data_IF_094467568776
#
_entry.id   IF_094467568776
#
_cell.length_a   1.000
_cell.length_b   1.000
_cell.length_c   1.000
_cell.angle_alpha   90.00
_cell.angle_beta   90.00
_cell.angle_gamma   90.00
#
_symmetry.space_group_name_H-M   'P 1'
#
loop_
_entity.id
_entity.type
_entity.pdbx_description
1 polymer ?
#
# COMPACT_ATOMS: atom_id res chain seq x y z
N UNK A 1 -0.89 -4.78 0.54
CA UNK A 1 -0.69 -4.34 1.75
C UNK A 1 0.50 -2.95 1.11
N UNK A 2 0.07 -1.43 1.66
CA UNK A 2 1.48 -0.44 1.47
C UNK A 2 1.26 0.19 2.53
N UNK A 3 2.48 0.02 3.24
CA UNK A 3 2.73 1.16 4.40
C UNK A 3 3.43 2.06 3.81
N UNK A 4 2.73 3.15 4.67
CA UNK A 4 3.70 4.36 5.01
C UNK A 4 4.15 4.30 5.98
N UNK A 5 5.98 5.50 6.62
CA UNK A 5 5.62 5.81 7.81
C UNK A 5 6.10 7.41 7.92
N UNK A 6 5.49 8.29 8.56
CA UNK A 6 6.33 9.61 8.26
C UNK A 6 6.53 10.12 10.04
N UNK A 7 8.02 10.40 9.52
CA UNK A 7 8.35 10.96 10.98
C UNK A 7 8.89 12.86 10.88
N UNK A 8 8.27 13.10 11.73
CA UNK A 8 9.19 14.28 12.70
C UNK A 8 10.24 14.86 13.32
N UNK A 9 11.12 15.32 12.13
CA UNK A 9 12.39 15.22 12.95
C UNK A 9 12.29 16.22 13.86
N UNK A 10 12.36 16.37 15.31
CA UNK A 10 11.81 17.69 15.82
C UNK A 10 13.77 18.53 15.64
N UNK A 11 14.33 17.93 15.84
CA UNK A 11 15.97 18.52 15.29
C UNK A 11 16.20 19.46 14.18
N UNK A 12 15.62 19.09 13.14
CA UNK A 12 15.69 19.07 11.97
C UNK A 12 14.83 20.33 11.37
N UNK A 13 13.31 20.30 12.20
CA UNK A 13 12.37 20.81 11.68
C UNK A 13 11.35 20.26 10.35
N UNK A 14 11.73 19.30 9.87
CA UNK A 14 11.57 18.57 8.73
C UNK A 14 10.68 17.63 9.31
N UNK A 15 9.31 17.50 8.66
CA UNK A 15 8.63 16.22 8.41
C UNK A 15 9.35 14.94 7.12
N UNK A 16 9.48 14.27 7.02
CA UNK A 16 10.01 12.90 6.00
C UNK A 16 8.95 11.88 5.66
N UNK A 17 8.93 10.97 4.58
CA UNK A 17 8.14 10.22 4.30
C UNK A 17 9.11 8.91 3.76
N UNK A 18 8.99 7.84 4.49
CA UNK A 18 9.09 6.81 3.46
C UNK A 18 7.77 6.20 3.55
N UNK A 19 7.93 5.65 1.94
CA UNK A 19 6.55 4.47 1.54
C UNK A 19 7.82 3.24 1.21
N UNK A 20 6.78 1.95 1.52
CA UNK A 20 7.26 0.57 1.11
C UNK A 20 5.96 0.18 0.57
N UNK A 21 6.31 -0.85 -0.78
CA UNK A 21 4.92 -1.26 -1.24
C UNK A 21 5.76 -2.87 -1.44
N UNK A 22 4.95 -3.57 -0.63
CA UNK A 22 5.52 -5.31 -0.73
C UNK A 22 5.03 -5.95 -1.97
N UNK A 23 5.39 -6.92 -2.32
CA UNK A 23 5.36 -7.29 -3.96
C UNK A 23 4.49 -8.70 -2.99
N UNK A 24 3.25 -9.39 -3.44
CA UNK A 24 2.78 -10.46 -3.18
C UNK A 24 2.87 -11.07 -4.27
N UNK A 25 2.93 -12.63 -3.59
CA UNK A 25 3.50 -13.99 -4.62
C UNK A 25 1.62 -14.63 -5.74
N UNK A 26 2.50 -14.63 -6.48
CA UNK A 26 1.56 -15.83 -7.42
C UNK A 26 0.29 -14.62 -8.99
N UNK A 27 1.11 -13.43 -8.77
CA UNK A 27 1.41 -12.67 -10.01
C UNK A 27 2.16 -12.08 -10.65
N UNK A 28 2.87 -12.92 -11.65
CA UNK A 28 3.86 -12.05 -12.47
C UNK A 28 4.26 -11.21 -11.89
N UNK A 29 5.67 -10.48 -11.90
CA UNK A 29 6.16 -9.17 -11.94
C UNK A 29 5.33 -8.12 -11.80
N UNK A 30 4.86 -8.08 -10.46
CA UNK A 30 3.93 -6.65 -10.76
C UNK A 30 4.65 -5.68 -9.43
N UNK A 31 4.98 -4.41 -10.80
CA UNK A 31 5.93 -3.43 -10.11
C UNK A 31 4.63 -2.00 -10.54
N UNK A 32 3.87 -1.96 -10.20
CA UNK A 32 2.79 -0.83 -10.07
C UNK A 32 3.61 0.44 -10.03
N UNK A 33 4.72 0.82 -9.80
CA UNK A 33 5.38 2.20 -9.70
C UNK A 33 6.14 2.39 -10.46
N UNK A 34 6.33 1.32 -11.06
CA UNK A 34 7.16 1.61 -12.55
C UNK A 34 6.69 1.84 -13.65
N UNK A 35 6.73 3.26 -14.42
CA UNK A 35 6.05 3.56 -15.73
C UNK A 35 6.69 2.99 -16.61
N UNK A 36 5.52 2.06 -17.41
CA UNK A 36 6.00 1.32 -18.16
C UNK A 36 5.65 2.62 -19.89
N UNK A 37 6.84 3.30 -20.31
CA UNK A 37 6.93 3.67 -21.60
C UNK A 37 6.10 3.01 -23.57
N UNK A 38 6.47 1.94 -23.14
CA UNK A 38 5.62 1.00 -23.96
C UNK A 38 4.10 0.34 -24.19
N UNK A 39 3.17 1.25 -22.91
CA UNK A 39 2.17 0.80 -22.81
C UNK A 39 1.03 1.81 -23.78
N UNK A 40 0.26 1.49 -24.15
CA UNK A 40 -0.63 1.87 -25.15
C UNK A 40 -2.03 2.10 -24.84
N UNK A 41 -2.81 3.40 -24.28
CA UNK A 41 -3.55 3.58 -23.38
C UNK A 41 -5.03 3.47 -24.62
N UNK A 42 -5.14 2.10 -24.84
CA UNK A 42 -6.23 1.91 -25.71
C UNK A 42 -7.54 1.01 -24.55
N UNK A 43 -8.70 1.59 -25.15
CA UNK A 43 -9.78 1.50 -24.37
C UNK A 43 -10.16 1.69 -22.86
N UNK A 44 -10.46 2.99 -22.74
CA UNK A 44 -11.44 3.62 -21.51
C UNK A 44 -12.52 4.63 -21.99
N UNK A 45 -12.76 4.09 -23.68
CA UNK A 45 -14.03 5.40 -23.97
C UNK A 45 -15.46 4.26 -24.47
N UNK A 46 -15.31 3.44 -24.76
CA UNK A 46 -16.98 2.92 -24.49
C UNK A 46 -17.65 1.55 -23.81
N UNK A 47 -17.28 2.08 -22.66
CA UNK A 47 -18.94 1.05 -22.32
C UNK A 47 -20.07 1.38 -22.88
N UNK A 48 -20.91 1.89 -23.52
CA UNK A 48 -22.50 1.59 -23.51
C UNK A 48 -23.48 0.39 -22.34
N UNK A 49 -24.11 0.93 -21.78
CA UNK A 49 -24.73 0.13 -20.64
C UNK A 49 -25.40 -1.05 -22.26
N UNK A 50 -24.78 -2.24 -21.98
CA UNK A 50 -25.68 -3.40 -22.36
C UNK A 50 -25.51 -4.43 -20.83
N UNK A 51 -26.89 -4.65 -20.30
CA UNK A 51 -26.93 -5.33 -19.43
C UNK A 51 -26.45 -7.07 -19.67
N UNK A 52 -26.27 -7.52 -19.01
CA UNK A 52 -25.76 -9.23 -19.12
C UNK A 52 -26.22 -10.25 -17.82
N UNK A 53 -27.38 -10.09 -17.07
CA UNK A 53 -27.73 -11.29 -16.53
C UNK A 53 -28.62 -11.63 -17.80
N UNK A 54 -28.15 -13.01 -18.52
CA UNK A 54 -28.83 -14.19 -19.14
C UNK A 54 -27.55 -15.05 -19.82
N UNK A 55 -28.01 -16.22 -19.88
CA UNK A 55 -27.68 -17.30 -20.40
C UNK A 55 -26.80 -17.97 -21.32
N UNK A 56 -26.40 -19.30 -20.37
CA UNK A 56 -26.14 -20.41 -21.00
C UNK A 56 -26.36 -21.18 -22.09
N UNK A 57 -25.87 -21.23 -23.11
CA UNK A 57 -25.71 -22.52 -23.56
C UNK A 57 -25.11 -22.42 -25.44
N UNK A 58 -24.25 -23.57 -26.09
CA UNK A 58 -23.49 -24.26 -27.02
C UNK A 58 -22.77 -23.25 -28.11
N UNK A 59 -22.14 -24.55 -28.44
CA UNK A 59 -21.46 -24.62 -29.73
C UNK A 59 -20.43 -23.84 -30.34
N UNK A 60 -19.42 -24.54 -30.72
CA UNK A 60 -17.97 -23.94 -31.31
C UNK A 60 -18.67 -23.57 -32.40
N UNK A 61 -17.69 -23.12 -32.87
CA UNK A 61 -17.16 -22.45 -34.86
C UNK A 61 -15.65 -21.64 -34.15
N UNK A 62 -14.27 -22.01 -34.81
CA UNK A 62 -13.29 -21.72 -35.29
C UNK A 62 -13.25 -20.58 -36.57
N UNK A 63 -12.76 -19.62 -36.59
CA UNK A 63 -12.40 -18.84 -37.69
C UNK A 63 -11.37 -18.09 -36.66
N UNK A 64 -10.13 -18.05 -37.16
CA UNK A 64 -8.80 -17.85 -36.89
C UNK A 64 -8.83 -16.10 -37.70
N UNK A 65 -8.11 -14.80 -36.59
CA UNK A 65 -7.63 -14.01 -37.61
C UNK A 65 -6.85 -13.77 -36.58
N UNK A 66 -5.29 -13.99 -37.00
CA UNK A 66 -4.41 -12.88 -36.26
C UNK A 66 -4.28 -12.04 -36.31
N UNK A 67 -3.69 -11.37 -34.77
CA UNK A 67 -4.06 -9.42 -34.67
C UNK A 67 -4.10 -9.72 -33.13
N UNK A 68 -2.10 -9.59 -32.76
CA UNK A 68 -2.41 -9.57 -31.17
C UNK A 68 -2.98 -8.45 -30.68
N UNK A 69 -4.24 -8.71 -30.06
CA UNK A 69 -4.60 -7.38 -29.37
C UNK A 69 -3.61 -7.58 -27.85
N UNK A 70 -2.57 -6.24 -28.20
CA UNK A 70 -1.73 -6.25 -26.65
C UNK A 70 -3.28 -5.97 -25.57
N UNK A 71 -3.49 -7.05 -24.82
CA UNK A 71 -4.80 -6.98 -23.58
C UNK A 71 -3.92 -5.48 -22.87
N UNK A 72 -4.57 -4.74 -22.87
CA UNK A 72 -4.70 -3.52 -21.56
C UNK A 72 -4.41 -4.27 -20.70
N UNK A 73 -2.85 -3.50 -19.70
CA UNK A 73 -2.93 -4.01 -18.38
C UNK A 73 -3.96 -2.57 -17.52
N UNK A 74 -4.56 -3.02 -16.84
CA UNK A 74 -5.57 -2.09 -15.99
C UNK A 74 -4.22 -1.46 -14.82
N UNK A 75 -3.50 -2.00 -14.26
CA UNK A 75 -2.80 -2.06 -12.99
C UNK A 75 -1.56 -0.90 -13.82
N UNK A 76 -1.26 -1.05 -14.73
CA UNK A 76 -0.14 -0.56 -15.59
C UNK A 76 -0.27 1.19 -15.48
N UNK A 77 0.56 2.04 -15.27
CA UNK A 77 0.82 3.50 -15.50
C UNK A 77 -0.01 4.46 -14.27
N UNK A 78 -0.76 4.00 -13.72
CA UNK A 78 -1.74 4.62 -12.51
C UNK A 78 -0.89 5.15 -11.57
N UNK A 79 -0.15 5.11 -11.07
CA UNK A 79 0.99 6.05 -9.79
C UNK A 79 1.55 6.99 -10.40
N UNK A 80 0.94 7.69 -11.36
CA UNK A 80 1.54 8.95 -12.49
C UNK A 80 2.01 9.59 -11.50
N UNK A 81 1.79 10.46 -10.64
CA UNK A 81 2.09 11.77 -9.44
C UNK A 81 3.66 10.79 -8.71
N UNK A 82 3.47 9.73 -8.25
CA UNK A 82 4.94 9.15 -7.45
C UNK A 82 5.62 9.26 -8.71
N UNK A 83 5.79 8.68 -9.73
CA UNK A 83 6.57 8.33 -11.17
C UNK A 83 6.92 9.61 -11.36
N UNK A 84 6.53 11.01 -11.45
CA UNK A 84 6.55 12.64 -11.85
C UNK A 84 7.49 13.21 -10.51
N UNK A 85 7.52 12.93 -9.27
CA UNK A 85 8.15 13.65 -8.60
C UNK A 85 9.48 12.80 -7.98
N UNK A 86 9.71 11.07 -8.16
CA UNK A 86 10.72 10.70 -8.70
C UNK A 86 11.32 10.85 -9.85
N UNK A 87 10.98 11.53 -11.19
CA UNK A 87 11.82 11.61 -11.68
C UNK A 87 12.34 13.39 -11.78
N UNK A 88 11.35 14.28 -11.44
CA UNK A 88 11.86 15.44 -11.13
C UNK A 88 12.58 15.96 -10.07
N UNK A 89 12.15 15.07 -8.61
CA UNK A 89 12.61 15.17 -7.34
C UNK A 89 13.55 14.10 -7.11
N UNK A 90 14.76 13.95 -7.88
CA UNK A 90 15.53 12.69 -7.47
C UNK A 90 16.77 13.35 -6.12
N UNK A 91 16.92 14.46 -5.77
CA UNK A 91 17.66 14.83 -4.66
C UNK A 91 16.88 14.75 -3.40
N UNK A 92 15.77 14.31 -3.67
CA UNK A 92 15.04 14.53 -2.30
C UNK A 92 14.11 13.34 -2.64
N UNK A 93 14.12 12.46 -3.24
CA UNK A 93 13.47 10.99 -3.40
C UNK A 93 14.12 9.85 -3.94
N UNK A 94 14.07 8.24 -3.31
CA UNK A 94 14.61 7.42 -3.43
C UNK A 94 13.48 6.60 -3.47
N UNK A 95 14.05 5.48 -4.82
CA UNK A 95 12.80 4.26 -4.70
C UNK A 95 13.86 3.33 -4.41
N UNK A 96 13.34 2.45 -3.32
CA UNK A 96 14.41 0.84 -3.22
C UNK A 96 13.03 0.06 -3.61
N UNK A 97 13.74 -1.36 -4.53
CA UNK A 97 13.08 -2.31 -5.01
C UNK A 97 13.47 -3.31 -3.29
N UNK A 98 11.93 -3.69 -2.71
CA UNK A 98 11.49 -4.67 -2.21
C UNK A 98 11.20 -6.17 -2.75
N UNK A 99 11.99 -7.05 -2.95
CA UNK A 99 11.56 -8.58 -3.49
C UNK A 99 11.64 -9.21 -1.88
N UNK A 100 10.11 -9.73 -2.08
CA UNK A 100 9.74 -10.54 -0.84
C UNK A 100 10.31 -12.06 -1.63
N UNK A 101 10.25 -12.69 -0.56
CA UNK A 101 11.31 -14.25 -0.74
C UNK A 101 9.50 -15.04 -0.37
N UNK A 102 9.60 -16.40 -0.41
CA UNK A 102 8.20 -17.34 -0.24
C UNK A 102 8.59 -17.31 1.71
N UNK A 103 7.18 -17.28 2.41
CA UNK A 103 5.97 -16.82 2.18
C UNK A 103 5.80 -15.52 1.83
N UNK A 104 4.89 -15.01 0.88
CA UNK A 104 4.57 -13.68 1.47
C UNK A 104 3.43 -13.41 2.14
N UNK A 105 3.76 -13.63 3.30
CA UNK A 105 2.39 -13.56 4.23
C UNK A 105 2.38 -12.09 5.37
N UNK A 106 1.60 -11.11 5.13
CA UNK A 106 1.61 -9.96 5.73
C UNK A 106 2.34 -9.43 7.09
N UNK A 107 2.06 -9.84 8.10
CA UNK A 107 2.63 -10.25 9.53
C UNK A 107 3.94 -10.34 9.21
N UNK A 108 4.24 -11.55 8.40
CA UNK A 108 6.25 -12.09 8.82
C UNK A 108 6.75 -10.86 8.14
N UNK A 109 6.04 -10.73 6.81
CA UNK A 109 6.33 -9.15 6.53
C UNK A 109 7.06 -7.86 6.65
N UNK A 110 5.96 -7.67 7.72
CA UNK A 110 5.97 -6.76 9.10
C UNK A 110 6.66 -6.61 10.06
N UNK A 111 6.93 -7.90 10.79
CA UNK A 111 7.92 -8.32 11.55
C UNK A 111 8.92 -7.88 11.28
N UNK A 112 9.51 -8.64 9.89
CA UNK A 112 11.10 -8.45 9.58
C UNK A 112 11.32 -7.24 8.97
N UNK A 113 10.45 -5.54 8.57
CA UNK A 113 10.55 -4.86 8.12
C UNK A 113 11.02 -4.30 9.74
N UNK A 114 9.98 -4.40 10.70
CA UNK A 114 10.55 -3.95 12.16
C UNK A 114 11.48 -4.36 13.15
N UNK A 115 11.35 -5.71 13.15
CA UNK A 115 12.61 -6.21 13.82
C UNK A 115 13.94 -6.11 12.92
N UNK A 116 13.60 -5.75 11.71
CA UNK A 116 15.70 -5.88 11.27
C UNK A 116 15.94 -7.71 11.13
N UNK A 117 14.53 -8.68 10.90
CA UNK A 117 15.02 -9.88 10.89
C UNK A 117 14.65 -10.39 9.70
N UNK A 118 15.32 -11.64 9.06
CA UNK A 118 14.84 -12.47 7.92
C UNK A 118 13.57 -13.33 8.42
N UNK A 119 12.21 -13.33 7.93
CA UNK A 119 11.03 -13.99 8.14
C UNK A 119 11.62 -15.89 8.36
N UNK A 120 11.02 -16.14 9.43
CA UNK A 120 11.32 -17.57 9.66
C UNK A 120 10.04 -18.20 9.20
N UNK A 121 10.00 -19.40 8.89
CA UNK A 121 8.85 -20.21 8.64
C UNK A 121 8.50 -20.61 9.71
N UNK A 122 8.99 -20.53 11.05
CA UNK A 122 8.24 -21.13 12.29
C UNK A 122 7.64 -19.85 12.61
N UNK A 123 7.70 -18.59 12.16
CA UNK A 123 6.90 -17.20 12.59
C UNK A 123 5.70 -17.41 11.96
N UNK A 124 4.87 -18.09 10.78
CA UNK A 124 3.99 -18.54 10.13
C UNK A 124 3.32 -19.31 11.39
N UNK A 125 3.96 -19.63 12.19
CA UNK A 125 2.87 -20.69 13.27
C UNK A 125 2.25 -19.63 14.57
N UNK A 126 3.20 -18.70 14.36
CA UNK A 126 2.78 -17.12 15.98
C UNK A 126 1.48 -16.52 14.60
N UNK A 127 1.30 -16.33 14.01
CA UNK A 127 0.19 -16.06 13.37
C UNK A 127 -1.15 -17.08 13.89
N UNK A 128 -0.64 -18.07 14.10
CA UNK A 128 -2.25 -18.73 14.78
C UNK A 128 -2.28 -18.84 15.92
N UNK A 129 -0.90 -19.09 16.78
CA UNK A 129 -0.54 -19.20 18.23
C UNK A 129 0.53 -18.34 18.55
N UNK A 130 -0.05 -16.86 18.81
CA UNK A 130 0.82 -15.68 19.02
C UNK A 130 1.48 -16.21 20.60
N UNK A 131 2.75 -16.09 20.56
CA UNK A 131 3.53 -16.15 22.13
C UNK A 131 4.27 -14.97 22.30
N UNK A 132 3.72 -14.52 24.02
CA UNK A 132 4.03 -13.15 24.21
C UNK A 132 5.74 -13.08 24.36
N UNK A 133 6.68 -13.10 23.56
CA UNK A 133 7.87 -13.20 23.71
C UNK A 133 8.01 -11.09 23.19
N UNK A 134 8.54 -10.92 23.95
CA UNK A 134 8.84 -9.11 23.60
C UNK A 134 10.05 -9.40 22.89
N UNK A 135 9.94 -9.83 21.30
CA UNK A 135 11.07 -9.35 20.74
C UNK A 135 11.63 -7.95 20.85
N UNK A 136 13.28 -7.67 20.49
CA UNK A 136 13.27 -6.37 20.40
C UNK A 136 12.75 -5.42 18.82
N UNK A 137 11.78 -4.57 18.43
CA UNK A 137 11.47 -3.80 17.34
C UNK A 137 11.30 -2.13 16.88
N UNK A 138 11.55 -2.05 15.82
CA UNK A 138 11.58 -0.50 16.27
C UNK A 138 10.49 0.09 16.86
N UNK A 139 9.21 -0.08 17.16
CA UNK A 139 8.24 0.44 18.00
C UNK A 139 8.60 0.56 19.39
N UNK A 140 9.24 -0.53 19.65
CA UNK A 140 10.19 -0.61 21.36
C UNK A 140 11.03 0.42 21.71
N UNK A 141 12.17 0.72 20.83
CA UNK A 141 12.77 1.56 20.46
C UNK A 141 12.42 2.85 20.71
N UNK A 142 11.08 3.75 19.97
CA UNK A 142 10.78 4.46 19.76
C UNK A 142 10.04 4.61 21.52
N UNK A 143 9.43 4.13 21.89
CA UNK A 143 8.74 3.66 23.22
C UNK A 143 9.70 4.46 24.03
N UNK A 144 11.11 3.65 24.63
CA UNK A 144 12.45 3.96 25.35
C UNK A 144 12.60 4.87 24.62
N UNK A 145 12.43 6.03 23.84
CA UNK A 145 13.01 7.15 23.78
C UNK A 145 11.58 8.31 23.24
N UNK A 146 10.66 7.78 24.26
CA UNK A 146 9.71 8.56 24.36
C UNK A 146 8.74 9.34 23.17
N UNK A 147 8.30 8.50 22.08
CA UNK A 147 8.50 9.15 20.54
C UNK A 147 6.91 8.48 21.06
N UNK A 148 6.21 9.60 20.32
CA UNK A 148 4.68 9.08 20.18
C UNK A 148 4.25 7.91 18.92
N UNK A 149 3.57 7.39 18.76
CA UNK A 149 3.39 6.73 17.52
C UNK A 149 1.86 6.75 17.78
N UNK A 150 1.54 6.66 16.29
CA UNK A 150 0.08 6.33 15.80
C UNK A 150 0.04 5.72 15.12
N UNK A 151 -1.02 4.58 15.14
CA UNK A 151 -1.16 3.41 14.29
C UNK A 151 -2.72 3.60 12.95
N UNK A 152 -2.69 3.98 11.95
CA UNK A 152 -3.65 3.85 11.30
C UNK A 152 -3.81 2.76 10.03
N UNK A 153 -5.02 2.41 10.03
CA UNK A 153 -5.58 1.72 9.01
C UNK A 153 -5.92 -0.05 9.36
N UNK A 154 -5.15 -1.02 8.90
CA UNK A 154 -5.87 -2.40 9.86
C UNK A 154 -4.99 -2.36 10.68
N UNK A 155 -5.40 -3.77 11.95
CA UNK A 155 -5.43 -3.61 12.92
C UNK A 155 -3.85 -4.88 13.06
N UNK A 156 -3.29 -5.23 11.87
CA UNK A 156 -2.15 -6.56 11.83
C UNK A 156 -0.95 -5.64 12.70
N UNK A 157 -0.90 -4.64 12.44
CA UNK A 157 0.43 -3.79 13.23
C UNK A 157 0.39 -4.26 14.94
N UNK A 158 -1.28 -3.99 15.39
CA UNK A 158 -1.21 -3.78 17.01
C UNK A 158 -1.15 -5.33 17.41
N UNK A 159 -1.54 -6.21 16.37
CA UNK A 159 -1.44 -7.61 16.85
C UNK A 159 0.14 -7.84 17.27
N UNK A 160 0.68 -7.54 16.48
CA UNK A 160 2.38 -7.77 16.32
C UNK A 160 3.36 -6.52 17.14
N UNK A 161 3.09 -5.95 17.34
CA UNK A 161 3.61 -4.52 18.31
C UNK A 161 2.81 -4.26 19.00
N UNK A 162 3.53 -3.42 20.13
CA UNK A 162 2.81 -2.81 21.20
C UNK A 162 3.65 -1.11 21.13
N UNK A 163 2.57 -0.33 22.62
CA UNK A 163 3.37 0.67 22.96
C UNK A 163 3.09 2.01 21.64
N UNK A 164 2.05 1.75 20.90
CA UNK A 164 1.27 3.01 20.15
C UNK A 164 0.65 3.89 20.88
N UNK A 165 0.53 5.62 20.73
CA UNK A 165 -0.26 6.11 22.04
C UNK A 165 -1.29 6.19 20.98
N UNK A 166 -1.68 6.13 20.33
CA UNK A 166 -2.93 6.03 19.40
C UNK A 166 -3.10 5.49 18.39
N UNK A 167 -4.74 4.03 18.47
CA UNK A 167 -4.73 2.93 17.47
C UNK A 167 -6.20 3.13 16.28
N UNK A 168 -5.99 3.86 15.41
CA UNK A 168 -7.08 4.24 14.43
C UNK A 168 -7.34 2.89 13.97
N UNK A 169 -7.52 2.10 14.58
CA UNK A 169 -7.24 0.66 13.79
C UNK A 169 -8.17 -0.14 13.58
N UNK A 170 -8.63 -0.86 12.00
CA UNK A 170 -10.24 -1.40 11.76
C UNK A 170 -9.62 -3.23 11.36
N UNK A 171 -10.15 -3.87 11.52
CA UNK A 171 -10.27 -5.75 10.67
C UNK A 171 -9.87 -5.94 9.87
N UNK A 172 -8.40 -6.37 9.68
CA UNK A 172 -7.68 -6.77 8.35
C UNK A 172 -7.97 -8.00 7.71
N UNK A 173 -9.05 -8.41 8.38
CA UNK A 173 -9.01 -10.01 7.66
C UNK A 173 -10.34 -10.09 6.74
N UNK A 174 -11.39 -8.83 6.77
CA UNK A 174 -12.56 -8.36 5.89
C UNK A 174 -12.00 -8.49 4.60
N UNK A 175 -11.15 -9.35 3.80
CA UNK A 175 -11.08 -9.57 2.50
C UNK A 175 -12.35 -9.18 1.41
N UNK A 176 -13.35 -8.55 2.03
CA UNK A 176 -14.90 -8.29 0.93
C UNK A 176 -14.58 -6.59 1.01
N UNK A 177 -13.89 -6.21 1.51
CA UNK A 177 -13.66 -4.69 2.05
C UNK A 177 -12.72 -4.02 1.58
N UNK A 178 -12.98 -3.50 -0.10
CA UNK A 178 -12.02 -2.78 -1.06
C UNK A 178 -12.04 -1.65 -0.56
N UNK A 179 -12.96 -0.68 0.15
CA UNK A 179 -12.94 0.49 0.28
C UNK A 179 -12.82 1.04 1.76
N UNK A 180 -13.37 0.88 2.82
CA UNK A 180 -14.14 1.33 3.64
C UNK A 180 -13.32 1.69 4.43
N UNK A 181 -11.88 0.35 4.96
CA UNK A 181 -10.94 0.84 5.74
C UNK A 181 -10.17 1.71 5.11
N UNK A 182 -9.84 1.91 3.87
CA UNK A 182 -9.16 2.52 3.30
C UNK A 182 -9.40 3.67 3.51
N UNK A 183 -10.85 4.34 2.90
CA UNK A 183 -11.21 5.51 3.49
C UNK A 183 -11.50 5.76 4.64
N UNK A 184 -11.65 5.28 5.49
CA UNK A 184 -11.49 5.73 6.93
C UNK A 184 -10.16 5.87 7.62
N UNK A 185 -9.08 4.99 7.03
CA UNK A 185 -7.50 5.17 7.34
C UNK A 185 -7.39 6.86 6.65
N UNK A 186 -7.66 7.45 5.68
CA UNK A 186 -7.43 9.01 4.69
C UNK A 186 -7.85 9.25 5.84
N UNK A 187 -9.02 9.61 6.24
CA UNK A 187 -9.81 10.68 7.15
C UNK A 187 -8.91 10.97 8.30
N UNK A 188 -8.69 9.43 8.82
CA UNK A 188 -7.94 9.64 9.87
C UNK A 188 -6.44 10.59 9.86
N UNK A 189 -5.83 9.54 8.69
CA UNK A 189 -4.00 10.68 8.51
C UNK A 189 -4.50 12.32 8.23
N UNK A 190 -5.84 12.60 7.63
CA UNK A 190 -6.13 14.26 7.39
C UNK A 190 -6.40 14.91 8.95
N UNK A 191 -7.12 13.80 10.02
CA UNK A 191 -7.49 14.49 10.79
C UNK A 191 -6.31 14.56 11.94
N UNK A 192 -5.34 13.48 12.10
CA UNK A 192 -4.19 13.55 13.12
C UNK A 192 -2.97 14.38 12.75
N UNK A 193 -3.15 14.47 11.14
CA UNK A 193 -1.98 15.45 10.66
C UNK A 193 -1.95 16.74 10.85
N UNK A 194 -3.10 17.19 11.25
CA UNK A 194 -2.96 18.54 11.57
C UNK A 194 -3.03 18.54 12.67
N UNK A 195 -3.24 17.83 13.74
CA UNK A 195 -3.31 17.87 15.28
C UNK A 195 -1.98 17.95 15.73
N UNK A 196 -0.60 17.31 14.72
CA UNK A 196 0.56 17.62 14.79
C UNK A 196 1.37 17.02 16.17
N UNK A 197 0.11 15.82 16.86
CA UNK A 197 0.13 15.45 18.31
C UNK A 197 1.18 13.94 18.12
N UNK A 198 2.13 13.79 16.93
CA UNK A 198 2.65 12.66 16.79
C UNK A 198 4.03 13.26 16.47
N UNK A 199 4.82 11.85 17.04
CA UNK A 199 6.65 11.92 16.52
C UNK A 199 6.50 11.44 15.03
N UNK A 200 5.76 10.03 14.87
CA UNK A 200 5.70 8.81 13.86
C UNK A 200 4.38 8.59 13.42
N UNK A 201 3.80 8.41 12.27
CA UNK A 201 2.64 8.53 12.10
C UNK A 201 3.08 6.81 10.93
N UNK A 202 2.43 5.77 11.62
CA UNK A 202 1.89 4.42 10.50
C UNK A 202 0.51 4.30 10.01
N UNK A 203 0.89 4.13 8.39
CA UNK A 203 -0.60 3.99 7.65
C UNK A 203 -0.06 2.41 7.10
N UNK A 204 -1.23 1.85 6.92
CA UNK A 204 -1.39 0.30 6.73
C UNK A 204 -2.77 0.58 5.77
N UNK A 205 -2.82 0.49 4.51
CA UNK A 205 -4.02 0.39 3.79
C UNK A 205 -3.82 -1.49 2.60
N UNK A 206 -5.07 -1.80 2.77
CA UNK A 206 -5.68 -3.38 2.40
C UNK A 206 -6.18 -3.18 1.11
N UNK A 207 -6.65 -2.09 0.23
CA UNK A 207 -7.24 -2.22 -0.86
C UNK A 207 -6.66 -2.78 -1.78
N UNK A 208 -5.31 -2.48 -2.04
CA UNK A 208 -4.74 -3.16 -3.45
C UNK A 208 -4.62 -4.21 -3.43
N UNK A 209 -4.47 -4.71 -1.77
CA UNK A 209 -3.93 -5.90 -1.13
C UNK A 209 -5.77 -7.13 -1.38
N UNK A 210 -6.39 -6.55 -1.01
CA UNK A 210 -7.49 -7.48 -1.14
C UNK A 210 -8.28 -7.49 -2.40
N UNK A 211 -8.18 -6.33 -3.29
CA UNK A 211 -9.06 -6.44 -4.90
C UNK A 211 -7.29 -7.50 -5.58
N UNK A 212 -6.50 -7.82 -4.95
CA UNK A 212 -5.54 -8.35 -6.17
C UNK A 212 -5.78 -10.05 -5.20
N UNK A 213 -6.44 -9.87 -4.46
CA UNK A 213 -6.81 -11.60 -4.31
C UNK A 213 -8.08 -11.75 -4.16
N UNK A 214 -9.17 -10.86 -3.96
CA UNK A 214 -10.43 -12.00 -4.50
C UNK A 214 -11.04 -11.18 -6.18
N UNK A 215 -9.95 -10.30 -6.65
CA UNK A 215 -10.47 -10.40 -8.16
C UNK A 215 -9.23 -10.83 -8.95
N UNK A 216 -8.78 -9.78 -9.74
CA UNK A 216 -7.75 -10.13 -10.47
C UNK A 216 -7.03 -8.69 -10.82
N UNK A 217 -5.88 -8.94 -10.41
CA UNK A 217 -5.06 -7.67 -10.60
C UNK A 217 -4.43 -6.66 -12.20
N UNK A 218 -5.64 -7.80 -13.21
CA UNK A 218 -6.01 -6.98 -14.20
C UNK A 218 -6.85 -6.98 -13.95
N UNK A 219 -7.37 -5.96 -13.39
CA UNK A 219 -9.38 -5.34 -13.38
C UNK A 219 -9.25 -3.73 -13.39
N UNK A 220 -9.96 -3.29 -14.17
CA UNK A 220 -10.37 -1.53 -13.73
C UNK A 220 -10.44 -1.05 -12.15
N UNK A 221 -10.98 -2.27 -10.97
CA UNK A 221 -11.27 -1.41 -9.95
C UNK A 221 -9.68 -1.83 -9.54
N UNK A 222 -8.41 -2.80 -9.85
CA UNK A 222 -7.34 -2.08 -9.29
C UNK A 222 -6.68 -1.24 -9.76
N UNK A 223 -6.95 -0.92 -11.09
CA UNK A 223 -6.13 0.29 -11.49
C UNK A 223 -7.12 1.83 -11.11
N UNK A 224 -8.34 1.68 -10.54
CA UNK A 224 -9.12 2.80 -10.18
C UNK A 224 -8.29 3.00 -8.86
N UNK A 225 -8.07 1.77 -7.98
CA UNK A 225 -7.72 1.79 -6.43
C UNK A 225 -6.31 2.16 -6.39
N UNK A 226 -5.27 2.20 -7.58
CA UNK A 226 -3.98 2.46 -7.90
C UNK A 226 -3.89 3.82 -7.81
N UNK A 227 -4.88 4.37 -8.92
CA UNK A 227 -5.00 6.44 -8.53
C UNK A 227 -5.66 6.59 -7.37
N UNK A 228 -6.29 6.33 -6.88
CA UNK A 228 -6.95 6.61 -5.45
C UNK A 228 -5.67 6.52 -4.48
N UNK A 229 -4.93 5.68 -4.25
CA UNK A 229 -3.29 5.49 -3.79
C UNK A 229 -2.54 5.96 -4.05
N UNK A 230 -2.34 6.65 -5.80
CA UNK A 230 -1.06 7.67 -6.04
C UNK A 230 -1.44 9.15 -5.79
N UNK A 231 -2.93 9.33 -5.61
CA UNK A 231 -3.67 10.64 -5.26
C UNK A 231 -3.33 11.08 -3.82
N UNK A 232 -3.36 9.98 -3.21
CA UNK A 232 -3.09 10.05 -1.36
C UNK A 232 -1.60 9.81 -1.11
N UNK A 233 -0.50 8.97 -1.78
CA UNK A 233 0.89 9.76 -1.66
C UNK A 233 1.01 10.92 -2.21
N UNK A 234 0.47 11.23 -3.02
CA UNK A 234 0.77 13.05 -3.90
C UNK A 234 0.40 13.72 -2.72
N UNK A 235 -0.46 13.58 -2.32
CA UNK A 235 -1.46 14.90 -0.82
C UNK A 235 -0.60 14.80 0.31
N UNK A 236 -0.10 13.78 0.82
CA UNK A 236 1.20 13.45 1.93
C UNK A 236 1.83 14.34 1.73
N UNK A 237 3.31 13.61 0.54
CA UNK A 237 3.75 14.52 -0.39
C UNK A 237 3.93 16.15 -0.40
N UNK A 238 2.84 16.30 -0.84
CA UNK A 238 2.93 17.71 -0.90
C UNK A 238 2.45 18.75 0.20
N UNK A 239 1.09 17.79 1.55
CA UNK A 239 1.38 18.44 2.85
C UNK A 239 2.93 18.64 3.77
N UNK A 240 3.48 17.67 3.28
CA UNK A 240 4.98 17.59 4.02
C UNK A 240 5.97 18.98 3.28
N UNK A 241 6.03 18.97 1.85
CA UNK A 241 6.56 19.76 1.24
C UNK A 241 6.07 21.24 1.55
N UNK A 242 4.98 22.02 1.57
CA UNK A 242 4.19 22.99 2.36
C UNK A 242 4.75 23.37 3.93
N UNK A 243 4.64 21.69 4.68
CA UNK A 243 4.68 22.50 6.36
C UNK A 243 6.08 22.69 6.59
N UNK A 244 6.88 22.39 5.13
CA UNK A 244 8.79 22.16 5.48
C UNK A 244 9.14 23.73 4.53
N UNK A 245 8.25 24.32 3.60
CA UNK A 245 8.38 25.49 4.17
C UNK A 245 8.09 26.41 4.56
N UNK A 246 7.00 26.68 4.87
CA UNK A 246 6.39 27.66 5.93
C UNK A 246 7.35 27.08 7.25
N UNK A 247 8.60 26.49 7.24
CA UNK A 247 9.33 26.17 8.68
C UNK A 247 10.60 27.07 8.34
N UNK A 248 10.42 27.43 7.72
CA UNK A 248 11.67 28.70 7.39
C UNK A 248 11.45 30.09 6.70
#
# INVERSE_FOLDING_TARGET
MAIFMQDKNLKKNQKTLSFLVGKYLEMNTFDFTLYDTNYEKEFIGKEKNTDIYNNISSEKKNISNDGEKKNSLFFLNNMINVHHILQNEKNNTLLFRFDADAPTITTSRIKSIFMGTIPNYMEVNENFSPTTSVEDNFFEQLHLNNKKVIAIGDNTITHLMKHFSKELVYESFNVFDFYSLDIAAKKHFYEEYESNDWDIMYIHMLGVDHIGHIKTPNSKIMGDALKDFDTFIYDIINKIKLDNLERY
#
